data_IF_835989875615
#
_entry.id   IF_835989875615
#
_cell.length_a   1.000
_cell.length_b   1.000
_cell.length_c   1.000
_cell.angle_alpha   90.00
_cell.angle_beta   90.00
_cell.angle_gamma   90.00
#
_symmetry.space_group_name_H-M   'P 1'
#
loop_
_entity.id
_entity.type
_entity.pdbx_description
1 polymer ?
#
# COMPACT_ATOMS: atom_id res chain seq x y z
N UNK A 1 14.48 -6.62 -4.61
CA UNK A 1 13.04 -5.73 -5.17
C UNK A 1 11.60 -5.95 -5.08
N UNK A 2 10.60 -5.19 -4.14
CA UNK A 2 9.59 -5.49 -4.03
C UNK A 2 9.16 -5.28 -4.81
N UNK A 3 7.50 -5.93 -5.68
CA UNK A 3 6.96 -6.31 -6.68
C UNK A 3 5.55 -6.77 -6.54
N UNK A 4 4.72 -6.69 -6.68
CA UNK A 4 3.38 -7.64 -7.21
C UNK A 4 3.28 -7.94 -8.50
N UNK A 5 3.54 -8.60 -8.73
CA UNK A 5 3.41 -9.53 -10.46
C UNK A 5 2.34 -10.14 -10.98
N UNK A 6 1.48 -9.41 -11.80
CA UNK A 6 0.65 -10.03 -12.42
C UNK A 6 0.74 -11.26 -13.39
N UNK A 7 0.11 -12.12 -13.79
CA UNK A 7 0.86 -13.24 -14.77
C UNK A 7 -0.26 -12.83 -16.11
N UNK A 8 0.48 -12.62 -17.15
CA UNK A 8 0.05 -12.37 -18.43
C UNK A 8 0.72 -11.31 -18.79
N UNK A 9 -0.26 -10.16 -20.10
CA UNK A 9 0.48 -8.88 -20.58
C UNK A 9 -0.39 -7.77 -19.54
N UNK A 10 0.09 -7.20 -18.73
CA UNK A 10 -0.77 -6.47 -18.06
C UNK A 10 -0.63 -5.15 -18.64
N UNK A 11 -2.56 -5.08 -19.31
CA UNK A 11 -2.45 -4.05 -19.66
C UNK A 11 -2.74 -2.65 -19.29
N UNK A 12 -2.82 -2.20 -17.86
CA UNK A 12 -2.31 -0.95 -16.75
C UNK A 12 -1.91 -1.47 -15.83
N UNK A 13 -1.42 -0.29 -15.20
CA UNK A 13 -0.98 -0.02 -13.74
C UNK A 13 -2.47 -0.79 -13.07
N UNK A 14 -2.21 -1.60 -11.79
CA UNK A 14 -3.15 -1.87 -11.15
C UNK A 14 -2.96 -1.22 -9.74
N UNK A 15 -4.15 -1.03 -9.02
CA UNK A 15 -4.21 -0.45 -7.58
C UNK A 15 -4.81 -1.78 -6.73
N UNK A 16 -3.53 -2.56 -6.00
CA UNK A 16 -3.55 -3.80 -4.91
C UNK A 16 -3.60 -2.89 -3.62
N UNK A 17 -4.92 -3.24 -2.25
CA UNK A 17 -5.03 -2.81 -1.61
C UNK A 17 -4.97 -3.87 -0.64
N UNK A 18 -3.54 -4.22 0.57
CA UNK A 18 -3.58 -5.28 1.40
C UNK A 18 -4.20 -4.80 2.82
N UNK A 19 -5.32 -5.14 3.38
CA UNK A 19 -5.88 -5.06 4.54
C UNK A 19 -4.96 -5.07 5.69
N UNK A 20 -4.26 -4.02 6.50
CA UNK A 20 -3.35 -4.05 7.90
C UNK A 20 -4.01 -4.36 8.99
N UNK A 21 -3.73 -4.94 10.24
CA UNK A 21 -4.22 -4.97 11.34
C UNK A 21 -4.44 -3.89 12.05
N UNK A 22 -3.33 -3.22 11.97
CA UNK A 22 -2.95 -1.84 12.96
C UNK A 22 -2.34 -1.02 11.74
N UNK A 23 -2.51 0.95 12.36
CA UNK A 23 -1.56 1.40 12.23
C UNK A 23 -0.21 1.20 11.84
N UNK A 24 0.54 0.50 13.02
CA UNK A 24 1.92 0.28 12.91
C UNK A 24 2.55 -0.72 11.55
N UNK A 25 1.28 -1.57 11.81
CA UNK A 25 1.67 -2.67 9.99
C UNK A 25 1.58 -1.89 8.98
N UNK A 26 0.59 -0.68 8.88
CA UNK A 26 0.98 0.39 7.51
C UNK A 26 1.89 0.54 7.22
N UNK A 27 3.20 1.36 8.67
CA UNK A 27 4.06 2.08 9.03
C UNK A 27 5.06 0.71 8.81
N UNK A 28 4.77 -0.33 8.75
CA UNK A 28 6.19 -1.08 8.63
C UNK A 28 5.82 -1.48 7.16
N UNK A 29 4.82 -1.87 6.75
CA UNK A 29 4.99 -1.67 5.13
C UNK A 29 5.41 -0.94 3.93
N UNK A 30 4.97 0.05 4.71
CA UNK A 30 5.54 1.76 3.85
C UNK A 30 7.30 1.50 3.75
N UNK A 31 7.91 1.62 5.34
CA UNK A 31 9.29 1.42 5.41
C UNK A 31 9.94 0.42 4.73
N UNK A 32 9.70 -0.71 4.77
CA UNK A 32 10.03 -2.02 3.64
C UNK A 32 10.07 -2.05 2.24
N UNK A 33 8.56 -1.94 2.11
CA UNK A 33 8.52 -1.48 0.38
C UNK A 33 9.18 -0.30 0.12
N UNK A 34 9.22 0.79 0.69
CA UNK A 34 10.97 1.47 0.44
C UNK A 34 12.13 0.94 0.58
N UNK A 35 11.94 0.20 1.70
CA UNK A 35 13.55 -0.25 1.64
C UNK A 35 13.76 -1.29 0.49
N UNK A 36 12.83 -1.77 -0.19
CA UNK A 36 13.50 -3.09 -0.86
C UNK A 36 13.12 -2.20 -2.61
N UNK A 37 13.05 -0.61 -2.80
CA UNK A 37 12.69 -0.12 -3.78
C UNK A 37 11.89 0.11 -4.36
N UNK A 38 10.53 0.07 -3.81
CA UNK A 38 9.52 0.73 -4.04
C UNK A 38 9.50 2.17 -4.10
N UNK A 39 8.51 3.01 -4.70
CA UNK A 39 8.59 4.38 -4.77
C UNK A 39 7.46 5.17 -3.75
N UNK A 40 7.51 6.12 -3.17
CA UNK A 40 6.74 6.87 -2.06
C UNK A 40 5.65 7.00 -3.43
N UNK A 41 4.54 6.78 -2.99
CA UNK A 41 3.73 7.03 -3.46
C UNK A 41 2.04 7.75 -2.87
N UNK A 42 2.83 7.95 -1.27
CA UNK A 42 1.83 7.99 0.35
C UNK A 42 2.10 7.54 1.13
N UNK A 43 3.04 8.75 1.85
CA UNK A 43 3.37 8.08 3.37
C UNK A 43 2.11 7.59 4.16
N UNK A 44 2.34 6.48 5.23
CA UNK A 44 1.26 6.30 6.07
C UNK A 44 0.45 8.02 6.69
N UNK A 45 -0.71 7.54 6.69
CA UNK A 45 -1.35 8.28 7.35
C UNK A 45 -2.97 8.07 6.93
N UNK A 46 -3.52 9.03 7.88
CA UNK A 46 -5.39 9.19 7.78
C UNK A 46 -5.38 9.52 6.75
N UNK A 47 -6.61 9.19 5.52
CA UNK A 47 -7.14 9.97 4.02
C UNK A 47 -8.56 9.96 4.60
N UNK A 48 -9.14 10.94 3.71
CA UNK A 48 -10.27 11.37 3.67
C UNK A 48 -11.79 10.47 3.15
N UNK A 49 -11.47 9.34 3.56
CA UNK A 49 -12.12 8.44 2.74
C UNK A 49 -13.35 7.56 3.17
N UNK A 50 -13.07 7.83 5.13
CA UNK A 50 -14.29 7.06 5.86
C UNK A 50 -13.36 7.14 7.20
N UNK A 51 -14.42 7.20 8.28
CA UNK A 51 -13.82 6.56 9.45
C UNK A 51 -12.92 5.95 9.63
N UNK A 52 -11.75 6.28 10.42
CA UNK A 52 -10.90 5.55 10.66
C UNK A 52 -9.97 4.66 9.68
N UNK A 53 -9.74 5.15 8.27
CA UNK A 53 -9.20 5.23 7.30
C UNK A 53 -7.28 5.55 7.20
N UNK A 54 -6.79 4.65 8.09
CA UNK A 54 -5.13 4.84 7.70
C UNK A 54 -4.79 4.30 6.55
N UNK A 55 -3.60 4.69 5.75
CA UNK A 55 -3.22 4.08 4.73
C UNK A 55 -1.63 4.75 4.61
N UNK A 56 -1.02 3.58 3.77
CA UNK A 56 0.02 4.08 2.88
C UNK A 56 0.43 3.47 1.26
N UNK A 57 1.07 4.43 0.69
CA UNK A 57 0.75 3.70 -1.07
C UNK A 57 2.36 3.55 -1.32
N UNK A 58 2.70 2.43 -2.40
CA UNK A 58 3.88 2.51 -2.71
C UNK A 58 4.02 1.96 -4.00
N UNK A 59 4.40 2.58 -5.11
CA UNK A 59 4.59 2.47 -6.69
C UNK A 59 5.73 1.21 -6.59
N UNK A 60 5.43 0.06 -7.14
CA UNK A 60 6.21 -0.37 -7.27
C UNK A 60 7.27 -0.88 -8.48
N UNK A 61 8.34 -1.74 -9.07
CA UNK A 61 8.77 -1.34 -10.51
C UNK A 61 7.80 -1.48 -11.53
N UNK A 62 7.09 -1.74 -11.52
CA UNK A 62 5.65 -2.46 -12.55
C UNK A 62 5.08 -1.25 -12.89
N UNK A 63 5.05 -0.37 -11.97
CA UNK A 63 4.60 1.16 -11.47
C UNK A 63 2.62 0.77 -10.90
N UNK A 64 2.55 -0.22 -10.38
CA UNK A 64 1.32 -0.58 -9.62
C UNK A 64 1.44 0.00 -8.51
N UNK A 65 -0.15 0.58 -8.10
CA UNK A 65 0.10 1.14 -6.71
C UNK A 65 -0.33 0.23 -5.91
N UNK A 66 0.62 -0.20 -4.97
CA UNK A 66 -0.05 -0.94 -4.06
C UNK A 66 -0.03 0.02 -2.25
N UNK A 67 -1.25 -0.51 -1.87
CA UNK A 67 -1.45 -0.18 -1.10
C UNK A 67 -1.76 -1.18 0.47
N UNK A 68 -1.11 -0.80 1.45
CA UNK A 68 -1.56 -1.31 2.89
C UNK A 68 -2.49 -0.28 3.40
N UNK A 69 -3.72 -0.89 4.25
CA UNK A 69 -5.19 -0.16 4.88
C UNK A 69 -5.54 -0.42 6.11
N UNK A 70 -5.62 0.23 6.73
CA UNK A 70 -5.99 -0.51 7.98
C UNK A 70 -7.62 0.83 8.48
N UNK A 71 -8.90 0.17 8.50
CA UNK A 71 -9.97 0.61 8.68
C UNK A 71 -10.51 1.13 10.37
N UNK A 72 -9.47 1.15 11.10
CA UNK A 72 -9.92 0.84 12.80
C UNK A 72 -10.13 -0.37 13.28
N UNK A 73 -10.33 -0.83 14.40
CA UNK A 73 -10.98 -1.72 15.27
C UNK A 73 -11.92 -1.92 14.66
N UNK A 74 -12.45 -3.09 13.88
CA UNK A 74 -13.90 -3.57 14.14
C UNK A 74 -14.44 -4.04 15.09
N UNK A 75 -15.53 -3.34 15.47
CA UNK A 75 -16.53 -3.06 16.11
C UNK A 75 -16.59 -4.30 16.75
#
# INVERSE_FOLDING_TARGET
PFAVRLEGEPTLPSHIAFTATSTSQVDAFHAAALAAGGRDNGAPGERPYGEYYYAAFVLDPDGHNIEAVFHGPRA
#
